data_IF_094597154176
#
_entry.id   IF_094597154176
#
_cell.length_a   1.000
_cell.length_b   1.000
_cell.length_c   1.000
_cell.angle_alpha   90.00
_cell.angle_beta   90.00
_cell.angle_gamma   90.00
#
_symmetry.space_group_name_H-M   'P 1'
#
loop_
_entity.id
_entity.type
_entity.pdbx_description
1 polymer ?
#
# COMPACT_ATOMS: atom_id res chain seq x y z
N UNK A 1 2.82 88.10 57.13
CA UNK A 1 2.94 86.46 56.70
C UNK A 1 2.71 85.52 56.65
N UNK A 2 1.18 85.59 56.00
CA UNK A 2 0.51 84.75 56.46
C UNK A 2 0.47 83.14 55.33
N UNK A 3 1.20 81.68 55.96
CA UNK A 3 1.46 80.33 54.77
C UNK A 3 0.10 80.08 54.01
N UNK A 4 0.14 79.60 53.10
CA UNK A 4 -0.76 78.92 51.94
C UNK A 4 -0.78 77.60 52.53
N UNK A 5 -1.72 76.98 52.78
CA UNK A 5 -1.96 75.26 52.49
C UNK A 5 -1.60 74.80 51.37
N UNK A 6 -0.95 73.68 51.13
CA UNK A 6 -0.35 72.92 50.16
C UNK A 6 -1.62 71.93 49.62
N UNK A 7 -2.19 71.92 48.60
CA UNK A 7 -3.10 70.68 48.01
C UNK A 7 -2.35 69.70 47.39
N UNK A 8 -2.78 68.42 48.17
CA UNK A 8 -1.76 67.44 47.19
C UNK A 8 -3.32 67.05 46.25
N UNK A 9 -2.63 66.38 44.91
CA UNK A 9 -3.64 65.96 43.81
C UNK A 9 -2.87 64.54 43.74
N UNK A 10 -4.34 63.93 43.79
CA UNK A 10 -3.67 62.09 43.30
C UNK A 10 -3.25 61.96 42.15
N UNK A 11 -2.48 61.16 42.02
CA UNK A 11 -1.83 60.67 40.80
C UNK A 11 -3.05 59.39 40.17
N UNK A 12 -3.87 59.65 39.09
CA UNK A 12 -4.67 58.86 38.20
C UNK A 12 -3.84 57.84 37.23
N UNK A 13 -3.76 56.91 38.25
CA UNK A 13 -2.91 55.60 37.20
C UNK A 13 -3.72 55.05 35.94
N UNK A 14 -3.49 55.28 34.87
CA UNK A 14 -4.26 54.67 34.01
C UNK A 14 -3.59 53.06 33.40
N UNK A 15 -4.36 52.03 33.79
CA UNK A 15 -3.78 51.14 33.18
C UNK A 15 -4.44 50.45 31.56
N UNK A 16 -3.26 50.62 31.23
CA UNK A 16 -4.02 50.16 29.80
C UNK A 16 -3.80 48.36 29.60
N UNK A 17 -4.86 47.72 28.81
CA UNK A 17 -5.18 46.26 28.89
C UNK A 17 -4.62 45.98 27.60
N UNK A 18 -3.32 45.41 27.95
CA UNK A 18 -2.94 44.50 27.11
C UNK A 18 -3.53 43.09 26.62
N UNK A 19 -4.25 43.57 25.25
CA UNK A 19 -5.07 42.52 24.83
C UNK A 19 -3.70 41.94 23.86
N UNK A 20 -3.80 40.52 23.90
CA UNK A 20 -3.04 38.92 23.90
C UNK A 20 -3.72 39.08 22.59
N UNK A 21 -3.01 38.75 21.32
CA UNK A 21 -4.26 38.27 20.47
C UNK A 21 -3.92 36.66 20.53
N UNK A 22 -5.10 35.87 20.37
CA UNK A 22 -4.98 34.68 20.67
C UNK A 22 -4.68 33.76 19.02
N UNK A 23 -3.66 33.46 18.46
CA UNK A 23 -2.85 32.94 17.73
C UNK A 23 -3.86 31.89 17.70
N UNK A 24 -5.17 31.35 16.84
CA UNK A 24 -5.48 30.48 16.32
C UNK A 24 -4.75 29.40 15.63
N UNK A 25 -4.01 28.44 15.72
CA UNK A 25 -3.07 27.22 15.36
C UNK A 25 -4.15 26.25 14.68
N UNK A 26 -4.65 26.52 13.41
CA UNK A 26 -5.09 25.40 12.96
C UNK A 26 -4.61 24.01 12.86
N UNK A 27 -5.07 23.06 13.11
CA UNK A 27 -5.10 21.64 13.37
C UNK A 27 -4.29 21.60 12.02
N UNK A 28 -2.94 21.22 12.10
CA UNK A 28 -2.26 20.78 10.57
C UNK A 28 -2.92 19.38 10.64
N UNK A 29 -4.23 19.29 9.66
CA UNK A 29 -3.87 17.65 9.11
C UNK A 29 -2.74 16.98 8.89
N UNK A 30 -2.40 15.92 9.58
CA UNK A 30 -1.60 15.31 9.16
C UNK A 30 -1.38 15.37 7.74
N UNK A 31 -0.59 15.60 6.36
CA UNK A 31 -0.19 15.05 5.04
C UNK A 31 0.31 13.58 5.41
N UNK A 32 -0.15 12.29 6.04
CA UNK A 32 -0.17 11.34 6.05
C UNK A 32 -0.74 10.56 5.17
N UNK A 33 0.23 8.79 4.54
CA UNK A 33 -0.66 8.65 3.32
C UNK A 33 -2.04 7.56 4.02
N UNK A 34 -2.74 7.19 3.44
CA UNK A 34 -3.83 6.67 4.03
C UNK A 34 -4.36 5.71 2.77
N UNK A 35 -5.31 5.04 3.49
CA UNK A 35 -5.48 3.33 2.80
C UNK A 35 -7.00 3.64 2.35
N UNK A 36 -7.40 3.02 1.13
CA UNK A 36 -8.82 2.47 0.69
C UNK A 36 -8.81 0.74 0.20
N UNK A 37 -9.97 0.42 0.19
CA UNK A 37 -10.05 -1.03 -0.39
C UNK A 37 -10.93 -1.29 -1.89
N UNK A 38 -10.26 -2.29 -2.31
CA UNK A 38 -10.91 -2.48 -3.58
C UNK A 38 -10.76 -4.08 -3.39
N UNK A 39 -12.32 -4.84 -4.30
CA UNK A 39 -12.00 -6.16 -4.36
C UNK A 39 -11.08 -6.77 -5.44
N UNK A 40 -11.02 -7.96 -5.57
CA UNK A 40 -10.80 -8.92 -6.83
C UNK A 40 -11.64 -10.39 -6.73
N UNK A 41 -12.60 -10.26 -5.91
CA UNK A 41 -13.20 -11.44 -5.50
C UNK A 41 -13.76 -11.93 -6.85
N UNK A 42 -14.38 -13.43 -7.47
CA UNK A 42 -14.59 -13.66 -8.70
C UNK A 42 -16.21 -12.62 -8.76
N UNK A 43 -17.16 -12.81 -8.01
CA UNK A 43 -18.08 -11.65 -8.31
C UNK A 43 -18.21 -10.69 -8.27
N UNK A 44 -16.53 -9.66 -8.37
CA UNK A 44 -16.71 -8.43 -8.44
C UNK A 44 -15.88 -8.06 -9.66
N UNK A 45 -15.12 -9.19 -10.39
CA UNK A 45 -14.47 -9.23 -11.35
C UNK A 45 -15.40 -9.49 -12.83
N UNK A 46 -15.01 -8.78 -14.24
CA UNK A 46 -15.47 -9.66 -15.26
C UNK A 46 -14.49 -9.87 -16.05
N UNK A 47 -14.66 -11.21 -16.96
CA UNK A 47 -13.89 -11.93 -17.24
C UNK A 47 -13.29 -11.24 -18.37
N UNK A 48 -11.81 -10.94 -18.74
CA UNK A 48 -11.74 -10.01 -19.91
C UNK A 48 -10.97 -11.05 -20.68
N UNK A 49 -10.39 -12.40 -20.48
CA UNK A 49 -10.28 -13.40 -20.86
C UNK A 49 -10.70 -15.08 -20.45
N UNK A 50 -11.26 -15.51 -21.27
CA UNK A 50 -12.05 -16.95 -20.71
C UNK A 50 -10.71 -17.83 -20.71
N UNK A 51 -10.74 -18.66 -19.41
CA UNK A 51 -9.91 -20.04 -19.43
C UNK A 51 -10.14 -20.95 -20.65
N UNK A 52 -9.11 -21.56 -21.10
CA UNK A 52 -9.35 -22.83 -22.01
C UNK A 52 -8.01 -23.74 -21.82
N UNK A 53 -8.98 -25.42 -21.81
CA UNK A 53 -7.82 -26.18 -21.62
C UNK A 53 -6.76 -25.85 -23.22
N UNK A 54 -5.75 -26.69 -22.92
CA UNK A 54 -4.98 -27.54 -21.68
C UNK A 54 -4.33 -27.06 -20.78
N UNK A 55 -4.25 -25.77 -20.85
CA UNK A 55 -3.46 -24.66 -19.66
C UNK A 55 -4.73 -23.82 -19.21
N UNK A 56 -5.58 -24.33 -17.91
CA UNK A 56 -6.08 -23.53 -16.99
C UNK A 56 -6.45 -22.21 -16.72
N UNK A 57 -6.17 -21.06 -17.91
CA UNK A 57 -5.50 -19.56 -18.13
C UNK A 57 -7.04 -18.65 -18.06
N UNK A 58 -6.89 -18.09 -17.32
CA UNK A 58 -7.95 -16.72 -16.93
C UNK A 58 -7.48 -15.58 -16.67
N UNK A 59 -8.30 -14.21 -17.23
CA UNK A 59 -7.78 -13.34 -17.03
C UNK A 59 -8.94 -12.57 -16.51
N UNK A 60 -9.16 -11.80 -15.61
CA UNK A 60 -9.88 -11.42 -14.86
C UNK A 60 -9.96 -9.98 -14.64
N UNK A 61 -10.92 -8.81 -15.07
CA UNK A 61 -10.59 -7.25 -14.78
C UNK A 61 -11.50 -6.86 -13.58
N UNK A 62 -10.67 -6.54 -12.52
CA UNK A 62 -11.75 -5.87 -11.22
C UNK A 62 -11.36 -4.25 -11.04
N UNK A 63 -12.38 -4.10 -10.45
CA UNK A 63 -12.79 -2.37 -9.95
C UNK A 63 -11.67 -2.40 -9.14
N UNK A 64 -10.46 -0.99 -9.65
CA UNK A 64 -9.50 -0.14 -9.14
C UNK A 64 -9.98 1.31 -8.30
N UNK A 65 -9.23 2.14 -7.80
CA UNK A 65 -9.25 3.23 -7.63
C UNK A 65 -8.83 4.55 -8.41
N UNK A 66 -9.32 5.55 -8.10
CA UNK A 66 -8.98 6.57 -9.30
C UNK A 66 -9.08 6.57 -10.67
N UNK A 67 -9.74 5.60 -11.64
CA UNK A 67 -10.09 5.63 -12.61
C UNK A 67 -8.96 3.80 -12.81
N UNK A 68 -8.39 3.77 -11.50
CA UNK A 68 -7.55 2.04 -12.53
C UNK A 68 -8.37 1.18 -12.28
N UNK A 69 -7.54 0.06 -12.65
CA UNK A 69 -8.67 -1.18 -12.62
C UNK A 69 -7.49 -2.21 -12.43
N UNK A 70 -7.76 -3.33 -11.43
CA UNK A 70 -6.75 -4.32 -11.28
C UNK A 70 -7.02 -6.37 -12.49
N UNK A 71 -6.15 -6.17 -13.31
CA UNK A 71 -5.88 -7.55 -13.85
C UNK A 71 -5.68 -8.74 -12.90
N UNK A 72 -6.03 -9.40 -12.67
CA UNK A 72 -5.43 -10.66 -12.08
C UNK A 72 -5.35 -11.68 -13.36
N UNK A 73 -4.77 -12.37 -13.69
CA UNK A 73 -4.14 -13.53 -14.44
C UNK A 73 -3.89 -14.72 -13.86
N UNK A 74 -4.04 -15.96 -14.19
CA UNK A 74 -3.68 -17.39 -13.68
C UNK A 74 -3.41 -17.92 -15.11
N UNK A 75 -2.42 -18.38 -14.61
CA UNK A 75 -1.51 -19.35 -16.17
C UNK A 75 -0.60 -20.10 -14.84
N UNK A 76 -0.85 -21.77 -15.51
CA UNK A 76 -0.19 -23.19 -14.68
C UNK A 76 -0.32 -22.60 -12.70
N UNK A 77 -1.25 -22.52 -12.39
CA UNK A 77 -1.43 -22.09 -10.98
C UNK A 77 -1.20 -20.90 -10.31
N UNK A 78 -0.88 -20.21 -11.28
CA UNK A 78 0.15 -19.10 -10.32
C UNK A 78 -0.47 -17.65 -10.88
N UNK A 79 -1.04 -17.11 -10.31
CA UNK A 79 -1.33 -15.61 -10.30
C UNK A 79 -0.43 -14.56 -10.65
N UNK A 80 -0.52 -13.44 -11.65
CA UNK A 80 0.06 -11.99 -11.65
C UNK A 80 -1.18 -11.27 -11.57
N UNK A 81 -1.06 -10.17 -10.84
CA UNK A 81 -1.60 -9.04 -10.59
C UNK A 81 -0.93 -7.77 -11.13
N UNK A 82 -1.76 -6.82 -11.93
CA UNK A 82 -0.89 -5.84 -12.60
C UNK A 82 -2.38 -4.53 -11.99
N UNK A 83 -2.00 -3.89 -12.57
CA UNK A 83 -2.65 -2.33 -12.37
C UNK A 83 -2.77 -1.45 -13.94
N UNK A 84 -3.28 -0.74 -14.07
CA UNK A 84 -3.82 0.07 -15.22
C UNK A 84 -4.76 1.07 -15.44
N UNK A 85 -4.89 2.00 -16.36
CA UNK A 85 -6.25 2.31 -16.57
C UNK A 85 -7.16 1.68 -16.91
N UNK A 86 -6.55 1.17 -18.06
CA UNK A 86 -7.60 0.00 -18.52
C UNK A 86 -6.77 -1.87 -19.03
N UNK A 87 -7.73 -2.66 -19.11
CA UNK A 87 -7.09 -3.82 -19.54
C UNK A 87 -5.80 -3.80 -20.21
N UNK A 88 -5.79 -3.21 -21.87
CA UNK A 88 -4.30 -3.22 -22.13
C UNK A 88 -3.77 -2.83 -21.13
N UNK A 89 -3.65 -1.78 -21.20
CA UNK A 89 -2.48 -0.75 -20.36
C UNK A 89 -1.81 -1.76 -19.07
N UNK A 90 -3.06 -2.36 -18.27
CA UNK A 90 -2.32 -3.02 -16.61
C UNK A 90 -1.72 -4.01 -17.44
N UNK A 91 -2.07 -4.96 -18.27
CA UNK A 91 -1.76 -6.14 -19.14
C UNK A 91 0.04 -6.14 -19.53
N UNK A 92 -0.18 -4.80 -19.84
CA UNK A 92 1.14 -4.30 -20.40
C UNK A 92 2.62 -4.18 -19.44
N UNK A 93 2.45 -4.16 -18.15
CA UNK A 93 3.21 -3.48 -17.39
C UNK A 93 4.58 -4.86 -16.76
N UNK A 94 5.60 -4.69 -16.04
CA UNK A 94 6.02 -5.47 -15.44
C UNK A 94 5.66 -6.39 -14.61
N UNK A 95 4.92 -5.78 -13.70
CA UNK A 95 4.05 -6.40 -12.69
C UNK A 95 2.46 -7.58 -13.30
N UNK A 96 2.39 -7.48 -14.40
CA UNK A 96 1.38 -8.70 -15.36
C UNK A 96 2.40 -10.22 -15.64
N UNK A 97 3.64 -9.83 -15.66
CA UNK A 97 4.25 -10.77 -16.22
C UNK A 97 5.35 -11.41 -14.92
N UNK A 98 4.34 -11.10 -13.28
CA UNK A 98 5.66 -11.24 -12.57
C UNK A 98 5.12 -12.16 -11.58
N UNK A 99 5.32 -12.93 -11.00
CA UNK A 99 4.65 -13.85 -10.25
C UNK A 99 5.48 -14.85 -9.39
N UNK A 100 5.53 -16.13 -8.65
CA UNK A 100 6.47 -16.65 -7.83
C UNK A 100 6.78 -18.26 -8.18
N UNK A 101 7.62 -18.70 -8.13
CA UNK A 101 8.30 -20.26 -8.90
C UNK A 101 6.72 -21.37 -8.20
N UNK A 102 6.94 -21.47 -6.78
CA UNK A 102 5.31 -22.49 -6.39
C UNK A 102 3.89 -21.76 -6.68
N UNK A 103 3.03 -22.72 -6.79
CA UNK A 103 1.61 -22.72 -6.70
C UNK A 103 1.57 -21.14 -6.09
N UNK A 104 0.42 -20.27 -6.24
CA UNK A 104 0.22 -18.85 -5.84
C UNK A 104 -1.12 -18.67 -5.79
N UNK A 105 -1.81 -18.29 -5.24
CA UNK A 105 -3.31 -17.20 -5.14
C UNK A 105 -2.93 -15.89 -4.69
N UNK A 106 -3.63 -15.06 -4.61
CA UNK A 106 -4.35 -13.96 -4.14
C UNK A 106 -5.28 -14.16 -2.73
N UNK A 107 -5.35 -13.17 -1.90
CA UNK A 107 -6.63 -13.15 -1.22
C UNK A 107 -7.35 -11.75 -1.93
N UNK A 108 -8.33 -11.81 -2.03
CA UNK A 108 -9.09 -11.06 -2.45
C UNK A 108 -9.32 -9.54 -2.38
N UNK A 109 -8.53 -9.09 -1.70
CA UNK A 109 -8.60 -7.62 -0.90
C UNK A 109 -7.36 -6.94 -1.52
N UNK A 110 -7.45 -5.83 -2.11
CA UNK A 110 -6.62 -5.12 -2.59
C UNK A 110 -6.29 -3.50 -1.55
N UNK A 111 -5.41 -3.19 -0.74
CA UNK A 111 -5.43 -2.00 -0.28
C UNK A 111 -4.47 -1.17 -0.99
N UNK A 112 -5.25 0.08 -0.79
CA UNK A 112 -4.43 1.39 -1.87
C UNK A 112 -4.16 1.83 -1.42
N UNK A 113 -2.70 2.80 -1.20
CA UNK A 113 -2.04 3.35 -0.70
C UNK A 113 -2.25 4.87 -1.28
N UNK A 114 -2.70 5.71 -0.92
CA UNK A 114 -2.59 6.97 -1.07
C UNK A 114 -1.68 8.17 -0.32
N UNK A 115 -1.42 8.92 -1.42
CA UNK A 115 -1.09 10.16 -0.78
C UNK A 115 -1.94 11.08 0.36
N UNK A 116 -1.34 12.31 0.51
CA UNK A 116 -2.13 13.54 0.83
C UNK A 116 -2.78 14.31 -0.03
N UNK A 117 -2.77 14.14 -1.47
CA UNK A 117 -3.55 14.70 -2.48
C UNK A 117 -4.88 13.17 -2.69
N UNK A 118 -5.25 12.30 -1.61
CA UNK A 118 -5.82 11.05 -2.30
C UNK A 118 -5.16 10.34 -3.54
N UNK A 119 -3.88 10.61 -3.71
CA UNK A 119 -4.10 9.62 -5.03
C UNK A 119 -3.33 8.66 -4.79
N UNK A 120 -3.81 7.20 -5.21
CA UNK A 120 -3.07 5.97 -5.20
C UNK A 120 -1.55 6.11 -5.63
N UNK A 121 -0.61 5.83 -4.80
CA UNK A 121 0.70 5.10 -5.45
C UNK A 121 1.35 4.35 -5.28
N UNK A 122 0.72 3.08 -4.35
CA UNK A 122 1.20 1.70 -4.47
C UNK A 122 -0.21 1.14 -4.03
N UNK A 123 -0.18 -0.56 -4.42
CA UNK A 123 -1.58 -1.17 -3.37
C UNK A 123 0.04 -2.27 -2.66
N UNK A 124 -1.09 -3.06 -1.59
CA UNK A 124 -0.30 -3.97 -1.11
C UNK A 124 -1.22 -4.92 -0.90
N UNK A 125 -0.88 -6.33 -1.66
CA UNK A 125 -1.92 -7.32 -1.23
C UNK A 125 -1.21 -8.71 -0.76
N UNK A 126 -2.43 -9.67 -0.26
CA UNK A 126 -1.75 -10.87 0.65
C UNK A 126 -1.67 -11.64 -0.87
N UNK A 127 -0.14 -12.73 -0.81
CA UNK A 127 -0.11 -13.85 -1.49
C UNK A 127 -0.58 -14.81 -0.51
N UNK A 128 -0.38 -16.38 -1.30
CA UNK A 128 -0.83 -17.25 -0.38
C UNK A 128 0.56 -18.49 -1.65
N UNK A 129 1.46 -18.59 -0.96
CA UNK A 129 2.79 -19.42 -1.73
C UNK A 129 2.68 -21.00 -1.31
N UNK A 130 2.43 -22.17 -1.78
CA UNK A 130 2.45 -23.23 -1.36
C UNK A 130 3.95 -23.56 -1.12
N UNK A 131 4.32 -24.38 -0.37
CA UNK A 131 5.41 -24.80 0.26
C UNK A 131 5.98 -26.04 0.15
N UNK A 132 6.30 -26.50 -0.77
CA UNK A 132 6.41 -28.03 -1.30
C UNK A 132 7.31 -28.89 -0.54
N UNK A 133 8.51 -27.87 0.74
CA UNK A 133 9.58 -28.64 1.41
C UNK A 133 8.72 -28.85 3.11
N UNK A 134 7.32 -28.35 2.85
CA UNK A 134 6.59 -28.18 4.26
C UNK A 134 4.99 -29.13 4.17
N UNK A 135 4.99 -30.09 4.00
CA UNK A 135 3.92 -30.57 3.43
C UNK A 135 3.23 -31.37 5.10
N UNK A 136 1.73 -30.90 4.99
CA UNK A 136 0.35 -30.78 5.68
C UNK A 136 0.35 -32.33 5.77
N UNK A 137 -1.09 -32.17 6.33
CA UNK A 137 -1.92 -33.85 6.25
C UNK A 137 -2.53 -33.68 5.05
N UNK A 138 -2.23 -35.32 4.77
CA UNK A 138 -2.41 -35.78 3.40
C UNK A 138 -1.61 -35.26 2.28
N UNK A 139 -0.07 -35.22 2.72
CA UNK A 139 0.92 -34.96 1.38
C UNK A 139 0.44 -33.52 0.88
N UNK A 140 -0.25 -32.81 1.23
CA UNK A 140 -0.55 -31.24 0.11
C UNK A 140 0.35 -30.62 0.98
N UNK A 141 1.10 -29.62 0.38
CA UNK A 141 2.13 -28.53 0.81
C UNK A 141 1.12 -26.91 1.36
N UNK A 142 1.63 -26.75 3.05
CA UNK A 142 1.42 -26.07 3.22
C UNK A 142 1.30 -24.74 2.76
N UNK A 143 0.46 -23.30 2.70
CA UNK A 143 0.83 -22.35 2.56
C UNK A 143 1.63 -21.48 3.47
N UNK A 144 2.42 -20.54 2.86
CA UNK A 144 3.06 -19.45 3.39
C UNK A 144 1.95 -18.50 2.57
N UNK A 145 2.30 -17.17 3.92
CA UNK A 145 1.57 -16.04 3.78
C UNK A 145 2.75 -14.83 3.45
N UNK A 146 2.56 -14.02 2.65
CA UNK A 146 3.29 -12.84 2.34
C UNK A 146 2.03 -11.37 2.04
N UNK A 147 2.85 -10.25 2.51
CA UNK A 147 2.27 -9.22 1.49
C UNK A 147 3.27 -8.75 0.88
N UNK A 148 2.85 -8.16 -0.44
CA UNK A 148 3.08 -7.79 -1.61
C UNK A 148 3.22 -6.09 -1.96
N UNK A 149 3.73 -5.71 -2.30
CA UNK A 149 3.97 -3.68 -2.78
C UNK A 149 4.33 -3.76 -3.68
N UNK A 150 3.23 -3.64 -4.54
CA UNK A 150 3.45 -2.95 -5.82
C UNK A 150 3.34 -1.31 -6.30
N UNK A 151 4.17 -1.25 -7.03
CA UNK A 151 4.38 0.68 -6.77
C UNK A 151 3.01 1.10 -8.47
N UNK A 152 3.07 1.60 -8.23
CA UNK A 152 1.72 2.54 -9.59
C UNK A 152 2.29 3.23 -10.37
N UNK A 153 1.70 4.11 -11.36
CA UNK A 153 1.82 5.03 -12.01
C UNK A 153 2.03 6.39 -10.86
N UNK A 154 3.74 7.50 -11.62
CA UNK A 154 3.58 7.55 -13.00
C UNK A 154 4.71 6.77 -14.01
N UNK A 155 5.44 5.81 -12.78
CA UNK A 155 6.29 4.84 -13.93
C UNK A 155 5.46 3.55 -13.84
N UNK A 156 6.31 2.69 -14.30
CA UNK A 156 5.92 1.36 -14.27
C UNK A 156 5.00 0.79 -13.11
N UNK A 157 4.60 -0.62 -13.33
CA UNK A 157 3.50 -0.93 -12.25
C UNK A 157 4.76 -2.19 -12.28
N UNK A 158 5.31 -2.40 -10.77
CA UNK A 158 6.11 -3.77 -10.54
C UNK A 158 5.62 -3.65 -8.88
N UNK A 159 6.50 -5.02 -8.85
CA UNK A 159 6.95 -5.38 -7.20
C UNK A 159 8.18 -3.67 -6.40
N UNK A 160 7.67 -4.17 -5.29
CA UNK A 160 8.73 -3.47 -4.41
C UNK A 160 9.51 -3.88 -3.43
N UNK A 161 8.76 -4.79 -2.90
CA UNK A 161 8.65 -5.07 -1.29
C UNK A 161 7.82 -6.50 -0.69
N UNK A 162 8.46 -7.33 -0.22
CA UNK A 162 7.70 -8.53 -0.06
C UNK A 162 7.83 -9.00 1.51
N UNK A 163 6.88 -9.16 2.45
CA UNK A 163 6.66 -9.00 3.66
C UNK A 163 6.05 -10.27 4.27
N UNK A 164 6.70 -10.93 4.70
CA UNK A 164 6.71 -12.38 5.32
C UNK A 164 5.81 -12.24 6.90
N UNK A 165 4.43 -12.65 6.78
CA UNK A 165 2.98 -12.81 7.30
C UNK A 165 3.78 -13.02 8.74
N UNK A 166 4.34 -14.28 8.83
CA UNK A 166 4.21 -15.12 10.02
C UNK A 166 5.17 -14.67 10.83
N UNK A 167 6.85 -13.94 9.81
CA UNK A 167 7.71 -13.19 10.87
C UNK A 167 7.36 -11.88 11.29
N UNK A 168 6.47 -11.43 10.86
CA UNK A 168 5.96 -9.87 11.45
C UNK A 168 4.65 -9.95 12.16
N UNK A 169 4.79 -9.87 13.26
CA UNK A 169 3.28 -9.35 13.89
C UNK A 169 2.77 -8.60 13.62
N UNK A 170 3.19 -7.41 12.99
CA UNK A 170 2.33 -6.21 12.85
C UNK A 170 2.59 -6.20 10.88
N UNK A 171 2.64 -7.32 9.99
CA UNK A 171 2.77 -7.30 9.24
C UNK A 171 2.34 -6.23 8.05
N UNK A 172 0.84 -6.10 8.33
CA UNK A 172 -0.07 -5.09 7.39
C UNK A 172 1.28 -3.47 7.50
N UNK A 173 1.14 -3.09 8.71
CA UNK A 173 1.66 -2.01 9.17
C UNK A 173 3.20 -1.82 8.33
N UNK A 174 4.00 -3.26 8.42
CA UNK A 174 5.13 -3.03 8.16
C UNK A 174 5.27 -3.16 6.39
N UNK A 175 4.11 -3.29 5.77
CA UNK A 175 4.02 -3.55 4.68
C UNK A 175 3.55 -1.84 3.92
N UNK A 176 2.43 -1.51 4.45
CA UNK A 176 2.88 0.20 4.55
C UNK A 176 3.43 1.23 4.72
N UNK A 177 4.52 1.24 5.48
CA UNK A 177 5.97 1.12 5.78
C UNK A 177 6.52 1.36 4.72
N UNK A 178 7.08 -0.25 4.32
CA UNK A 178 7.60 -0.31 3.05
C UNK A 178 7.08 0.38 1.75
N UNK A 179 5.50 0.16 1.66
CA UNK A 179 5.28 1.03 0.77
C UNK A 179 5.29 2.60 0.49
N UNK A 180 5.27 3.27 1.57
CA UNK A 180 5.32 4.56 2.19
C UNK A 180 6.70 5.19 1.28
N UNK A 181 7.82 4.37 1.73
CA UNK A 181 9.31 4.66 1.90
C UNK A 181 9.52 4.65 0.14
N UNK A 182 9.38 3.08 -0.12
CA UNK A 182 9.83 2.61 -1.10
C UNK A 182 9.56 3.22 -3.02
N UNK A 183 7.95 2.69 -2.60
CA UNK A 183 7.21 2.89 -3.96
C UNK A 183 7.64 3.61 -5.02
N UNK A 184 7.46 5.39 -4.18
CA UNK A 184 7.53 6.26 -5.19
C UNK A 184 8.97 6.25 -5.42
N UNK A 185 10.00 5.79 -5.16
CA UNK A 185 11.46 5.93 -5.82
C UNK A 185 11.97 4.65 -6.38
N UNK A 186 11.41 3.89 -6.29
CA UNK A 186 11.18 2.67 -6.84
C UNK A 186 11.80 1.95 -8.68
N UNK A 187 12.54 2.16 -9.39
CA UNK A 187 12.63 2.14 -10.66
C UNK A 187 12.86 0.86 -10.97
N UNK A 188 11.35 0.26 -11.33
CA UNK A 188 11.15 -0.78 -12.34
C UNK A 188 12.44 -1.39 -13.24
N UNK A 189 12.51 -3.03 -13.71
CA UNK A 189 13.44 -3.68 -14.33
C UNK A 189 14.82 -2.88 -13.60
N UNK A 190 15.14 -1.85 -12.88
CA UNK A 190 16.34 -1.25 -11.88
C UNK A 190 16.82 -2.41 -11.33
N UNK A 191 15.64 -1.49 -9.84
CA UNK A 191 15.29 -2.40 -8.19
C UNK A 191 14.92 -3.35 -8.69
N UNK A 192 15.65 -4.15 -7.85
CA UNK A 192 15.03 -5.80 -7.10
C UNK A 192 14.55 -5.63 -5.74
N UNK A 193 13.20 -6.55 -5.97
CA UNK A 193 12.19 -6.43 -5.02
C UNK A 193 12.89 -7.13 -3.93
N UNK A 194 12.97 -6.83 -2.48
CA UNK A 194 13.63 -7.40 -1.39
C UNK A 194 12.34 -7.73 -0.36
N UNK A 195 12.62 -8.26 1.10
CA UNK A 195 11.81 -8.70 2.27
C UNK A 195 11.95 -7.38 2.80
N UNK A 196 11.33 -6.83 3.29
CA UNK A 196 10.85 -5.61 3.90
C UNK A 196 10.47 -6.02 5.58
N UNK A 197 11.29 -5.53 7.10
CA UNK A 197 10.96 -6.26 8.08
C UNK A 197 11.56 -7.57 8.07
N UNK A 198 11.03 -8.63 9.29
CA UNK A 198 11.72 -10.03 9.34
C UNK A 198 11.38 -10.37 8.49
N UNK A 199 12.20 -11.07 7.48
CA UNK A 199 12.21 -12.18 6.61
C UNK A 199 11.50 -13.78 7.07
N UNK A 200 10.77 -14.54 5.94
CA UNK A 200 10.65 -15.57 7.17
C UNK A 200 10.54 -16.68 5.68
N UNK A 201 9.68 -18.11 5.94
CA UNK A 201 10.00 -18.62 4.67
C UNK A 201 9.06 -18.31 3.55
N UNK A 202 7.65 -17.45 3.48
CA UNK A 202 7.10 -16.97 2.59
C UNK A 202 8.03 -16.36 1.75
N UNK A 203 8.97 -15.28 2.17
CA UNK A 203 9.95 -14.74 1.31
C UNK A 203 10.76 -15.67 0.99
N UNK A 204 11.33 -16.06 1.37
CA UNK A 204 12.50 -17.17 0.99
C UNK A 204 11.55 -18.21 0.21
N UNK A 205 10.87 -17.94 -0.19
CA UNK A 205 9.96 -19.04 -1.46
C UNK A 205 9.67 -17.69 -2.71
N UNK A 206 9.53 -16.92 -2.26
CA UNK A 206 9.84 -15.57 -3.57
C UNK A 206 10.94 -15.08 -4.10
N UNK A 207 11.81 -15.54 -3.39
CA UNK A 207 13.10 -14.79 -4.03
C UNK A 207 13.84 -15.95 -5.57
N UNK A 208 13.98 -15.36 -6.49
CA UNK A 208 14.35 -15.94 -7.83
C UNK A 208 15.21 -16.83 -7.67
N UNK A 209 15.26 -17.85 -7.47
CA UNK A 209 16.19 -19.39 -7.79
C UNK A 209 17.58 -19.15 -8.50
#
# INVERSE_FOLDING_TARGET
MQGLPMRLLPALALLLPFTSPAAFVAPAQAEGASSVYSSTAPKACRVARPGGAPEDSGEWLCPGQDGLVVVVSEMDLRQSVSVGRNYKDASAQPAAKTSFGPFNSTTDTVEWRLDGAAKPFAIIQRWHLADNDDLGTGGRPNTKQMLVVTRLPPGAVCHVAYVDVAANRNANEVARQAADELARGFACGKDKPKPFGSPGRATALAAPN
#
